data_IF_707086430101
#
_entry.id   IF_707086430101
#
_cell.length_a   1.000
_cell.length_b   1.000
_cell.length_c   1.000
_cell.angle_alpha   90.00
_cell.angle_beta   90.00
_cell.angle_gamma   90.00
#
_symmetry.space_group_name_H-M   'P 1'
#
loop_
_entity.id
_entity.type
_entity.pdbx_description
1 polymer ?
#
# COMPACT_ATOMS: atom_id res chain seq x y z
N UNK A 1 0.38 11.31 22.18
CA UNK A 1 -0.01 12.09 23.35
C UNK A 1 -0.15 13.64 22.62
N UNK A 2 -1.17 14.10 23.18
CA UNK A 2 -1.76 16.01 23.28
C UNK A 2 -0.95 16.99 24.52
N UNK A 3 -0.59 17.97 23.91
CA UNK A 3 -0.08 18.28 25.20
C UNK A 3 -0.14 20.43 24.54
N UNK A 4 0.26 21.26 25.61
CA UNK A 4 0.18 22.54 25.18
C UNK A 4 1.36 22.93 24.36
N UNK A 5 2.38 21.93 24.19
CA UNK A 5 3.91 22.03 23.39
C UNK A 5 4.76 21.08 22.91
N UNK A 6 5.04 21.43 21.70
CA UNK A 6 5.54 20.22 21.17
C UNK A 6 6.47 19.26 22.08
N UNK A 7 7.56 20.44 22.83
CA UNK A 7 8.57 19.27 23.63
C UNK A 7 7.88 18.66 25.03
N UNK A 8 6.68 18.98 25.80
CA UNK A 8 5.61 18.76 26.43
C UNK A 8 5.23 17.17 26.37
N UNK A 9 4.40 17.66 24.66
CA UNK A 9 3.94 16.42 24.00
C UNK A 9 4.86 15.06 24.10
N UNK A 10 6.16 15.16 23.32
CA UNK A 10 7.74 14.79 23.81
C UNK A 10 7.89 13.41 24.91
N UNK A 11 7.87 14.47 25.87
CA UNK A 11 8.44 14.38 26.86
C UNK A 11 7.15 13.23 27.76
N UNK A 12 5.86 13.76 27.20
CA UNK A 12 5.30 12.96 28.03
C UNK A 12 4.78 11.52 27.50
N UNK A 13 5.44 11.28 26.24
CA UNK A 13 5.28 10.42 24.94
C UNK A 13 6.27 9.35 25.88
N UNK A 14 7.50 9.84 26.14
CA UNK A 14 8.80 9.28 26.84
C UNK A 14 8.11 8.51 28.15
N UNK A 15 7.15 8.62 28.40
CA UNK A 15 6.89 8.54 29.54
C UNK A 15 5.80 7.07 29.71
N UNK A 16 5.28 7.08 28.44
CA UNK A 16 4.16 5.89 27.96
C UNK A 16 5.23 4.26 28.23
N UNK A 17 4.46 3.61 28.96
CA UNK A 17 5.23 2.53 28.65
C UNK A 17 4.45 1.24 28.16
N UNK A 18 4.78 0.07 27.36
CA UNK A 18 3.54 -0.74 26.38
C UNK A 18 4.34 -2.28 27.85
N UNK A 19 3.54 -2.71 28.07
CA UNK A 19 3.70 -4.49 27.95
C UNK A 19 2.76 -4.77 26.97
N UNK A 20 4.02 -6.03 26.50
CA UNK A 20 3.17 -6.43 25.52
C UNK A 20 3.95 -8.04 24.69
N UNK A 21 2.79 -8.76 25.00
CA UNK A 21 3.59 -10.71 24.18
C UNK A 21 3.58 -10.34 22.50
N UNK A 22 4.83 -10.60 23.16
CA UNK A 22 5.77 -11.27 21.33
C UNK A 22 4.86 -11.92 20.67
N UNK A 23 3.54 -12.08 19.55
CA UNK A 23 3.89 -13.29 18.49
C UNK A 23 4.69 -13.45 17.97
N UNK A 24 4.44 -15.03 17.32
CA UNK A 24 5.40 -15.04 15.66
C UNK A 24 4.98 -14.19 14.79
N UNK A 25 6.22 -13.40 14.24
CA UNK A 25 6.00 -12.51 13.03
C UNK A 25 6.68 -13.00 12.18
N UNK A 26 5.93 -12.62 10.29
CA UNK A 26 6.14 -12.92 8.90
C UNK A 26 6.56 -10.84 8.82
N UNK A 27 7.83 -11.12 8.27
CA UNK A 27 8.09 -9.98 7.69
C UNK A 27 8.24 -9.59 6.25
N UNK A 28 8.01 -10.97 5.27
CA UNK A 28 7.81 -11.01 4.24
C UNK A 28 6.64 -11.72 3.16
N UNK A 29 6.46 -11.88 2.22
CA UNK A 29 5.11 -12.39 1.82
C UNK A 29 5.87 -13.83 1.39
N UNK A 30 6.53 -14.22 1.37
CA UNK A 30 7.00 -15.25 1.82
C UNK A 30 6.72 -16.39 3.15
N UNK A 31 7.02 -15.27 3.73
CA UNK A 31 7.14 -16.21 4.88
C UNK A 31 5.23 -16.53 5.56
N UNK A 32 4.50 -15.35 5.51
CA UNK A 32 3.57 -15.03 5.48
C UNK A 32 2.32 -16.19 4.72
N UNK A 33 3.02 -16.45 3.25
CA UNK A 33 2.03 -17.73 2.28
C UNK A 33 2.49 -18.87 2.93
N UNK A 34 3.56 -19.39 3.84
CA UNK A 34 4.37 -20.81 4.22
C UNK A 34 2.72 -21.63 4.79
N UNK A 35 2.00 -22.47 4.35
CA UNK A 35 1.53 -23.85 5.01
C UNK A 35 0.92 -23.93 5.80
N UNK A 36 2.40 -23.92 6.86
CA UNK A 36 1.95 -23.52 8.30
C UNK A 36 2.00 -22.03 9.03
N UNK A 37 1.91 -21.29 8.10
CA UNK A 37 1.83 -19.75 8.76
C UNK A 37 0.20 -19.86 10.12
N UNK A 38 0.39 -18.94 10.70
CA UNK A 38 -0.23 -18.42 11.16
C UNK A 38 -1.53 -17.08 10.62
N UNK A 39 -2.44 -17.24 10.83
CA UNK A 39 -3.20 -16.05 10.17
C UNK A 39 -2.69 -14.61 11.27
N UNK A 40 -2.36 -13.51 10.41
CA UNK A 40 -2.68 -12.03 11.05
C UNK A 40 -3.25 -11.60 11.85
N UNK A 41 -4.30 -11.91 10.63
CA UNK A 41 -5.72 -11.53 11.38
C UNK A 41 -6.81 -12.81 11.45
N UNK A 42 -7.76 -12.50 12.54
CA UNK A 42 -8.15 -14.19 13.37
C UNK A 42 -9.12 -14.70 11.46
N UNK A 43 -9.94 -13.34 10.89
CA UNK A 43 -11.04 -13.41 10.58
C UNK A 43 -10.71 -13.47 8.95
N UNK A 44 -9.74 -13.18 8.38
CA UNK A 44 -9.26 -13.00 6.99
C UNK A 44 -7.89 -13.98 6.87
N UNK A 45 -7.75 -14.47 5.28
CA UNK A 45 -6.41 -15.45 4.94
C UNK A 45 -5.30 -14.63 4.98
N UNK A 46 -3.74 -14.72 5.02
CA UNK A 46 -2.66 -14.05 4.88
C UNK A 46 -3.05 -13.21 3.11
N UNK A 47 -3.40 -14.33 2.35
CA UNK A 47 -3.41 -14.02 1.65
C UNK A 47 -5.12 -13.27 0.98
N UNK A 48 -5.11 -11.60 0.80
CA UNK A 48 -6.63 -11.91 1.02
C UNK A 48 -6.95 -11.01 -0.59
N UNK A 49 -5.99 -10.93 -1.03
CA UNK A 49 -6.50 -10.63 -2.37
C UNK A 49 -5.75 -11.60 -3.80
N UNK A 50 -6.39 -11.84 -4.80
CA UNK A 50 -5.99 -12.42 -5.83
C UNK A 50 -6.30 -12.06 -7.08
N UNK A 51 -5.92 -11.95 -8.49
CA UNK A 51 -5.98 -11.49 -9.59
C UNK A 51 -5.62 -12.48 -10.79
N UNK A 52 -5.95 -13.19 -11.07
CA UNK A 52 -5.47 -14.16 -12.41
C UNK A 52 -5.31 -13.30 -13.09
N UNK A 53 -4.86 -13.90 -14.56
CA UNK A 53 -4.66 -12.77 -15.57
C UNK A 53 -4.66 -14.02 -16.85
N UNK A 54 -5.32 -14.41 -17.72
CA UNK A 54 -5.77 -14.92 -18.89
C UNK A 54 -5.59 -13.94 -20.06
N UNK A 55 -4.64 -13.54 -21.11
CA UNK A 55 -4.79 -13.19 -22.36
C UNK A 55 -5.00 -13.85 -23.88
N UNK A 56 -5.05 -14.27 -24.73
CA UNK A 56 -4.96 -14.82 -25.69
C UNK A 56 -6.17 -15.41 -26.21
N UNK A 57 -6.01 -15.26 -27.63
CA UNK A 57 -6.86 -15.69 -28.85
C UNK A 57 -7.31 -16.89 -28.56
N UNK A 58 -8.35 -17.37 -27.85
CA UNK A 58 -8.80 -18.84 -28.08
C UNK A 58 -8.62 -19.64 -26.81
N UNK A 59 -8.11 -19.16 -26.05
CA UNK A 59 -7.08 -19.72 -24.94
C UNK A 59 -8.40 -19.89 -23.70
N UNK A 60 -8.32 -20.72 -23.00
CA UNK A 60 -9.85 -21.68 -22.22
C UNK A 60 -9.21 -20.71 -20.62
N UNK A 61 -8.03 -20.88 -20.71
CA UNK A 61 -7.40 -21.15 -18.84
C UNK A 61 -5.72 -21.29 -19.48
N UNK A 62 -5.45 -21.14 -17.91
CA UNK A 62 -3.70 -20.91 -17.86
C UNK A 62 -2.67 -22.02 -18.62
N UNK A 63 -3.20 -23.33 -18.03
CA UNK A 63 -2.81 -24.45 -18.72
C UNK A 63 -2.36 -24.75 -20.26
N UNK A 64 -3.35 -24.02 -20.79
CA UNK A 64 -2.78 -23.75 -22.50
C UNK A 64 -1.70 -22.79 -22.47
N UNK A 65 -1.64 -21.61 -21.80
CA UNK A 65 -0.84 -20.94 -21.74
C UNK A 65 0.80 -22.17 -21.57
N UNK A 66 0.89 -22.11 -20.46
CA UNK A 66 2.00 -22.86 -19.82
C UNK A 66 2.52 -24.45 -21.43
N UNK A 67 1.51 -24.55 -21.49
CA UNK A 67 1.30 -25.86 -22.49
C UNK A 67 2.21 -25.24 -24.26
N UNK A 68 1.55 -23.63 -24.54
CA UNK A 68 3.12 -23.42 -25.35
C UNK A 68 3.98 -22.53 -24.86
N UNK A 69 4.09 -22.57 -23.89
CA UNK A 69 6.00 -22.49 -23.20
C UNK A 69 6.78 -23.25 -23.28
N UNK A 70 6.03 -24.60 -23.08
CA UNK A 70 7.04 -26.07 -22.24
C UNK A 70 6.87 -26.49 -24.03
N UNK A 71 6.34 -26.34 -25.07
CA UNK A 71 6.44 -26.42 -26.72
C UNK A 71 7.04 -25.71 -27.19
N UNK A 72 7.57 -24.33 -26.54
CA UNK A 72 8.77 -23.38 -27.41
C UNK A 72 10.16 -23.65 -27.58
N UNK A 73 10.62 -23.87 -28.68
CA UNK A 73 11.96 -23.98 -28.36
C UNK A 73 12.84 -23.39 -27.81
N UNK A 74 12.70 -22.46 -27.61
CA UNK A 74 13.33 -21.24 -26.67
C UNK A 74 12.35 -20.94 -25.22
N UNK A 75 12.80 -21.40 -24.06
CA UNK A 75 12.48 -20.77 -22.62
C UNK A 75 13.16 -19.90 -21.60
N UNK A 76 12.98 -18.81 -21.02
CA UNK A 76 13.44 -18.18 -20.30
C UNK A 76 12.99 -17.79 -19.10
N UNK A 77 13.65 -18.04 -18.00
CA UNK A 77 13.15 -18.39 -16.52
C UNK A 77 14.01 -17.41 -15.56
N UNK A 78 13.28 -16.63 -14.36
CA UNK A 78 13.67 -15.59 -14.01
C UNK A 78 12.89 -15.73 -12.42
N UNK A 79 13.23 -15.51 -11.67
CA UNK A 79 13.05 -15.07 -10.20
C UNK A 79 13.44 -13.83 -9.61
N UNK A 80 12.29 -12.69 -9.35
CA UNK A 80 13.43 -11.34 -9.33
C UNK A 80 12.33 -11.04 -8.14
N UNK A 81 12.88 -10.04 -7.21
CA UNK A 81 12.34 -9.16 -6.16
C UNK A 81 12.83 -7.96 -6.23
N UNK A 82 11.71 -6.77 -5.61
CA UNK A 82 11.52 -5.47 -5.45
C UNK A 82 12.00 -5.35 -4.06
N UNK A 83 12.49 -4.83 -3.34
CA UNK A 83 12.38 -4.37 -1.40
C UNK A 83 11.47 -2.77 -1.30
N UNK A 84 11.39 -3.03 0.14
CA UNK A 84 10.19 -2.03 0.45
C UNK A 84 10.89 -0.36 0.39
N UNK A 85 10.28 0.25 -0.66
CA UNK A 85 10.94 1.43 -0.51
C UNK A 85 10.24 2.79 0.15
N UNK A 86 10.81 3.82 1.22
CA UNK A 86 10.31 4.87 1.78
C UNK A 86 10.22 5.79 0.55
N UNK A 87 8.86 6.87 0.97
CA UNK A 87 8.64 8.06 0.04
C UNK A 87 9.99 8.94 0.23
N UNK A 88 10.87 9.20 1.31
CA UNK A 88 11.96 10.09 1.48
C UNK A 88 11.39 11.46 0.60
N UNK A 89 10.22 11.78 0.92
CA UNK A 89 9.61 13.38 0.25
C UNK A 89 10.29 14.25 1.41
N UNK A 90 11.20 15.59 0.88
CA UNK A 90 12.03 16.49 1.97
C UNK A 90 10.80 16.95 2.95
N UNK A 91 9.58 17.30 1.84
CA UNK A 91 8.07 18.15 2.59
C UNK A 91 7.75 17.25 3.57
N UNK A 92 7.58 17.01 4.94
CA UNK A 92 7.29 15.93 6.23
C UNK A 92 5.95 16.30 6.27
N UNK A 93 5.55 15.84 6.88
CA UNK A 93 3.91 15.63 7.60
C UNK A 93 3.82 16.62 8.50
N UNK A 94 3.15 17.71 8.40
CA UNK A 94 2.15 18.87 8.70
C UNK A 94 1.09 19.42 8.66
N UNK A 95 -0.02 18.85 9.90
CA UNK A 95 -1.16 19.68 9.92
C UNK A 95 -1.71 20.15 10.61
N UNK A 96 -3.11 20.90 11.05
CA UNK A 96 -3.80 21.22 12.28
C UNK A 96 -5.10 21.03 12.11
N UNK A 97 -6.07 20.77 13.09
CA UNK A 97 -7.13 20.81 13.26
C UNK A 97 -8.25 21.62 14.79
N UNK A 98 -9.05 21.85 13.74
CA UNK A 98 -9.92 22.79 15.32
C UNK A 98 -10.89 23.22 14.91
N UNK A 99 -11.86 23.15 15.51
CA UNK A 99 -13.35 23.80 15.98
C UNK A 99 -13.37 25.25 15.25
N UNK A 100 -13.76 25.47 14.55
CA UNK A 100 -14.33 27.02 13.54
C UNK A 100 -15.18 27.68 14.35
N UNK A 101 -15.67 28.96 14.26
CA UNK A 101 -16.85 29.76 14.87
C UNK A 101 -18.13 29.08 14.33
N UNK A 102 -18.03 28.98 13.39
CA UNK A 102 -18.67 28.10 12.42
C UNK A 102 -19.21 27.06 12.68
N UNK A 103 -19.02 26.44 14.02
CA UNK A 103 -19.15 24.47 14.28
C UNK A 103 -18.52 23.89 13.13
N UNK A 104 -18.08 23.86 12.20
CA UNK A 104 -17.41 23.03 11.66
C UNK A 104 -16.16 22.65 12.07
N UNK A 105 -15.50 21.46 12.15
CA UNK A 105 -14.31 20.77 12.31
C UNK A 105 -13.62 21.13 11.27
N UNK A 106 -12.35 22.04 11.48
CA UNK A 106 -11.69 22.18 10.10
C UNK A 106 -10.31 21.71 10.48
N UNK A 107 -10.02 21.18 9.30
CA UNK A 107 -8.72 20.02 8.95
C UNK A 107 -7.56 21.08 7.93
N UNK A 108 -6.77 21.46 8.14
CA UNK A 108 -5.42 22.06 7.02
C UNK A 108 -4.56 20.98 6.89
N UNK A 109 -4.37 20.41 5.76
CA UNK A 109 -3.11 19.40 5.38
C UNK A 109 -3.01 19.61 3.81
N UNK A 110 -1.72 18.66 3.61
CA UNK A 110 -1.59 18.43 2.10
C UNK A 110 -2.42 17.20 2.16
N UNK A 111 -2.78 16.75 0.63
CA UNK A 111 -3.54 15.86 0.69
C UNK A 111 -3.79 15.69 -1.31
N UNK A 112 -3.30 14.59 -1.74
CA UNK A 112 -3.21 13.76 -3.28
C UNK A 112 -4.68 13.36 -3.40
N UNK A 113 -5.62 12.99 -2.61
CA UNK A 113 -6.84 12.81 -2.35
C UNK A 113 -7.77 13.52 -1.71
N UNK A 114 -8.44 14.71 -1.11
CA UNK A 114 -8.73 15.28 -0.75
C UNK A 114 -10.44 14.38 -0.25
N UNK A 115 -11.07 14.51 -1.55
CA UNK A 115 -12.17 13.48 -1.46
C UNK A 115 -12.55 12.54 -0.97
N UNK A 116 -11.96 11.45 -1.21
CA UNK A 116 -11.29 10.39 -0.47
C UNK A 116 -11.42 10.55 1.15
N UNK A 117 -10.38 11.39 1.35
CA UNK A 117 -9.94 11.21 2.39
C UNK A 117 -11.33 11.73 3.58
N UNK A 118 -12.31 12.59 2.68
CA UNK A 118 -13.41 12.87 3.08
C UNK A 118 -14.66 12.07 3.71
N UNK A 119 -14.69 11.15 2.96
CA UNK A 119 -15.39 9.99 2.71
C UNK A 119 -15.05 8.77 4.15
N UNK A 120 -13.35 8.86 3.86
CA UNK A 120 -13.12 7.95 5.21
C UNK A 120 -13.17 8.39 6.23
N UNK A 121 -12.68 9.51 6.79
CA UNK A 121 -12.79 10.75 7.94
C UNK A 121 -14.21 10.50 9.00
N UNK A 122 -15.02 10.28 8.07
CA UNK A 122 -16.45 10.73 8.66
C UNK A 122 -16.77 9.19 9.14
N UNK A 123 -16.47 8.31 8.87
CA UNK A 123 -16.53 6.30 9.73
C UNK A 123 -15.74 6.47 11.40
N UNK A 124 -14.66 7.47 10.70
CA UNK A 124 -13.51 7.14 11.82
C UNK A 124 -14.03 8.15 12.91
N UNK A 125 -14.37 9.19 12.70
CA UNK A 125 -13.94 10.16 14.22
C UNK A 125 -15.35 10.50 14.74
N UNK A 126 -17.02 9.86 13.88
CA UNK A 126 -18.01 9.91 14.86
C UNK A 126 -18.08 10.67 13.50
N UNK A 127 -18.26 12.18 13.44
CA UNK A 127 -18.96 13.09 12.99
C UNK A 127 -19.18 12.91 11.34
N UNK A 128 -20.25 13.52 11.81
CA UNK A 128 -20.92 13.60 10.38
C UNK A 128 -20.10 14.59 9.26
N UNK A 129 -20.59 13.74 7.93
CA UNK A 129 -19.52 14.45 6.58
C UNK A 129 -19.76 15.73 6.54
N UNK A 130 -21.15 16.72 6.74
CA UNK A 130 -21.65 18.50 6.82
C UNK A 130 -20.83 18.67 7.84
N UNK A 131 -20.50 18.04 8.78
CA UNK A 131 -19.93 18.85 9.86
C UNK A 131 -18.14 18.90 10.33
N UNK A 132 -17.47 18.60 8.85
CA UNK A 132 -16.41 18.94 9.11
C UNK A 132 -15.79 19.35 7.49
N UNK A 133 -14.24 20.08 7.59
CA UNK A 133 -14.23 20.51 6.13
C UNK A 133 -12.77 20.11 6.29
N UNK A 134 -12.14 19.82 5.08
CA UNK A 134 -10.48 19.72 4.55
C UNK A 134 -9.90 21.03 3.65
N UNK A 135 -9.10 21.80 4.20
CA UNK A 135 -8.93 23.06 3.52
C UNK A 135 -7.15 22.82 3.13
N UNK A 136 -7.08 22.07 2.21
CA UNK A 136 -6.13 21.22 1.29
C UNK A 136 -4.39 22.79 1.16
N UNK A 137 -3.43 22.46 2.23
CA UNK A 137 -2.52 23.24 1.53
C UNK A 137 -1.85 22.96 0.30
N UNK A 138 -1.11 23.75 0.02
CA UNK A 138 -0.26 23.63 -1.59
C UNK A 138 0.86 22.29 -1.29
N UNK A 139 0.85 21.34 -2.27
CA UNK A 139 1.60 19.79 -1.62
C UNK A 139 2.79 20.04 -2.35
N UNK A 140 3.90 20.46 -1.85
CA UNK A 140 5.04 20.63 -2.51
C UNK A 140 5.85 19.30 -2.25
N UNK A 141 5.77 17.93 -1.74
CA UNK A 141 5.90 16.61 -1.81
C UNK A 141 5.61 15.21 -1.34
N UNK A 142 4.83 14.23 -2.17
CA UNK A 142 4.26 12.96 -1.29
C UNK A 142 4.82 11.94 -1.53
N UNK A 143 4.78 11.80 -3.10
CA UNK A 143 5.61 10.82 -3.80
C UNK A 143 4.28 9.23 -3.49
N UNK A 144 3.04 9.57 -3.22
CA UNK A 144 1.59 8.55 -2.96
C UNK A 144 1.38 8.91 -1.78
N UNK A 145 2.39 9.12 -0.60
CA UNK A 145 2.14 8.75 0.62
C UNK A 145 0.68 9.56 1.35
N UNK A 146 0.57 10.66 1.13
CA UNK A 146 -0.93 12.04 1.54
C UNK A 146 -1.63 11.04 0.54
N UNK A 147 -1.83 10.16 -0.37
CA UNK A 147 -3.01 9.46 -0.64
C UNK A 147 -3.94 8.62 0.52
N UNK A 148 -3.33 9.03 1.60
CA UNK A 148 -3.77 7.99 2.97
C UNK A 148 -4.03 9.32 3.77
N UNK A 149 -4.73 8.50 4.49
CA UNK A 149 -5.47 9.95 6.08
C UNK A 149 -5.75 9.62 7.15
N UNK A 150 -4.70 8.60 7.17
CA UNK A 150 -4.80 7.83 8.91
C UNK A 150 -3.73 9.58 9.42
N UNK A 151 -2.77 10.12 8.85
CA UNK A 151 -2.21 11.46 9.53
C UNK A 151 -3.36 11.96 9.91
N UNK A 152 -4.32 12.47 8.88
CA UNK A 152 -5.57 13.49 9.05
C UNK A 152 -6.20 12.93 10.36
N UNK A 153 -6.91 11.46 10.12
CA UNK A 153 -7.48 11.02 11.18
C UNK A 153 -7.11 11.08 12.75
N UNK A 154 -5.68 11.16 12.80
CA UNK A 154 -5.14 11.29 14.18
C UNK A 154 -5.08 12.58 14.55
N UNK A 155 -4.57 13.35 13.93
CA UNK A 155 -5.10 14.52 14.23
C UNK A 155 -6.48 15.54 14.58
N UNK A 156 -6.90 14.97 13.85
CA UNK A 156 -8.47 15.14 13.67
C UNK A 156 -9.48 14.78 15.14
N UNK A 157 -9.10 13.63 15.35
CA UNK A 157 -9.58 12.48 16.25
C UNK A 157 -9.10 13.39 17.64
N UNK A 158 -7.68 13.87 17.94
CA UNK A 158 -7.36 14.48 18.84
C UNK A 158 -8.00 16.11 19.38
N UNK A 159 -8.39 16.46 18.36
CA UNK A 159 -9.42 17.94 18.26
C UNK A 159 -10.37 17.37 19.17
N UNK A 160 -11.11 16.66 18.04
CA UNK A 160 -12.30 15.97 18.62
C UNK A 160 -12.54 15.55 20.28
N UNK A 161 -11.66 15.18 20.68
CA UNK A 161 -11.42 14.10 21.61
C UNK A 161 -11.15 15.59 22.99
N UNK A 162 -10.38 15.99 22.43
CA UNK A 162 -9.40 17.37 23.62
C UNK A 162 -10.69 18.55 23.51
N UNK A 163 -11.43 18.90 22.28
CA UNK A 163 -12.26 20.53 21.94
C UNK A 163 -11.39 21.25 21.52
N UNK A 164 -9.86 21.24 21.55
CA UNK A 164 -8.90 21.87 21.60
C UNK A 164 -8.73 22.26 19.78
N UNK A 165 -7.96 23.59 19.47
CA UNK A 165 -7.31 23.16 18.74
C UNK A 165 -5.64 22.62 18.79
N UNK A 166 -5.23 21.48 17.60
CA UNK A 166 -4.41 20.63 18.14
C UNK A 166 -3.24 20.58 16.27
N UNK A 167 -2.15 20.91 16.57
CA UNK A 167 -1.14 20.81 15.69
C UNK A 167 -0.30 19.75 15.49
N UNK A 168 -0.30 18.92 14.44
CA UNK A 168 0.68 17.23 14.46
C UNK A 168 2.04 17.98 13.39
N UNK A 169 2.59 17.77 13.90
CA UNK A 169 4.44 17.87 13.21
C UNK A 169 5.02 16.66 13.77
N UNK A 170 5.13 15.86 12.42
CA UNK A 170 6.41 14.61 13.08
C UNK A 170 7.27 14.79 12.71
N UNK A 171 8.63 14.29 12.96
CA UNK A 171 9.84 14.34 12.67
C UNK A 171 10.05 13.55 11.31
N UNK A 172 11.29 14.06 10.47
CA UNK A 172 11.22 12.57 9.39
C UNK A 172 11.89 11.63 9.79
N UNK A 173 11.71 11.55 10.97
CA UNK A 173 11.97 9.35 11.59
C UNK A 173 10.49 9.10 11.29
N UNK A 174 9.86 10.10 12.36
CA UNK A 174 8.70 9.57 12.69
C UNK A 174 7.38 9.18 10.98
N UNK A 175 7.56 10.19 10.56
CA UNK A 175 6.90 10.09 9.21
C UNK A 175 7.67 9.14 8.11
N UNK A 176 8.67 8.77 8.40
CA UNK A 176 9.15 7.30 7.94
C UNK A 176 8.50 6.07 8.43
N UNK A 177 8.19 6.40 9.61
CA UNK A 177 7.93 5.23 10.25
C UNK A 177 6.51 4.91 10.01
N UNK A 178 5.51 6.29 10.23
CA UNK A 178 4.29 6.23 10.02
C UNK A 178 3.47 6.47 8.54
N UNK A 179 4.63 6.80 7.30
CA UNK A 179 4.05 6.77 6.43
C UNK A 179 3.46 5.48 5.53
N UNK A 180 3.57 4.79 5.96
CA UNK A 180 3.92 3.46 4.88
C UNK A 180 4.59 3.25 3.69
N UNK A 181 4.71 2.28 2.66
CA UNK A 181 6.27 2.02 1.99
C UNK A 181 5.61 1.93 0.84
N UNK A 182 6.31 1.67 -0.62
CA UNK A 182 6.03 0.86 -0.96
C UNK A 182 5.94 -0.65 -1.36
N UNK A 183 5.06 -1.34 -1.06
CA UNK A 183 4.99 -3.26 -1.27
C UNK A 183 6.11 -3.74 -1.98
N UNK A 184 6.98 -4.48 -1.50
CA UNK A 184 7.44 -5.26 -1.72
C UNK A 184 7.22 -6.34 -3.02
N UNK A 185 7.46 -6.77 -3.94
CA UNK A 185 7.04 -7.96 -4.44
C UNK A 185 8.17 -9.02 -4.64
N UNK A 186 7.84 -10.10 -5.30
CA UNK A 186 8.14 -11.27 -5.39
C UNK A 186 7.91 -12.00 -6.41
N UNK A 187 8.73 -11.77 -7.82
CA UNK A 187 8.01 -12.34 -9.06
C UNK A 187 8.66 -13.57 -9.66
N UNK A 188 7.93 -14.26 -10.03
CA UNK A 188 8.50 -15.48 -10.92
C UNK A 188 8.03 -15.44 -12.11
N UNK A 189 9.09 -15.31 -13.69
CA UNK A 189 8.24 -15.61 -14.58
C UNK A 189 8.96 -16.56 -16.17
N UNK A 190 8.38 -16.79 -16.63
CA UNK A 190 8.69 -17.21 -18.23
C UNK A 190 8.05 -16.90 -19.06
N UNK A 191 9.18 -16.65 -19.69
CA UNK A 191 9.04 -16.24 -21.48
C UNK A 191 9.24 -17.36 -22.12
N UNK A 192 8.59 -17.30 -23.27
CA UNK A 192 9.02 -18.43 -24.56
C UNK A 192 9.26 -17.47 -25.60
N UNK A 193 9.76 -17.94 -26.59
CA UNK A 193 9.88 -17.77 -27.83
C UNK A 193 10.49 -18.13 -28.79
N UNK A 194 10.09 -18.23 -30.15
CA UNK A 194 10.23 -19.15 -31.69
C UNK A 194 11.93 -18.79 -31.69
N UNK A 195 12.52 -19.51 -32.78
CA UNK A 195 14.14 -19.26 -33.55
C UNK A 195 14.46 -17.85 -33.94
N UNK A 196 13.29 -17.30 -34.29
CA UNK A 196 13.64 -16.13 -34.92
C UNK A 196 13.52 -14.95 -33.56
N UNK A 197 13.00 -15.39 -32.15
CA UNK A 197 13.07 -14.32 -31.04
C UNK A 197 11.69 -13.99 -30.76
N UNK A 198 11.08 -13.91 -31.60
CA UNK A 198 9.50 -13.52 -31.35
C UNK A 198 8.61 -14.18 -30.68
N UNK A 199 8.38 -13.46 -29.18
CA UNK A 199 7.37 -14.08 -28.25
C UNK A 199 6.26 -14.66 -28.46
N UNK A 200 6.25 -16.25 -28.40
CA UNK A 200 5.19 -17.07 -28.06
C UNK A 200 3.98 -16.79 -27.33
N UNK A 201 4.82 -16.87 -26.03
CA UNK A 201 3.61 -17.07 -24.76
C UNK A 201 4.99 -15.99 -23.37
N UNK A 202 3.94 -16.22 -22.26
CA UNK A 202 4.61 -15.56 -21.23
C UNK A 202 3.58 -16.26 -20.23
N UNK A 203 4.48 -16.73 -18.98
CA UNK A 203 4.06 -16.87 -17.63
C UNK A 203 4.37 -16.10 -16.40
N UNK A 204 3.28 -15.37 -15.48
CA UNK A 204 4.15 -14.37 -14.02
C UNK A 204 3.28 -15.48 -12.82
N UNK A 205 4.07 -14.85 -11.60
CA UNK A 205 3.33 -14.91 -10.39
C UNK A 205 3.87 -14.32 -9.70
N UNK A 206 3.08 -13.22 -9.22
CA UNK A 206 3.82 -11.92 -8.18
C UNK A 206 3.15 -12.34 -6.83
N UNK A 207 3.84 -12.22 -6.21
CA UNK A 207 3.35 -12.29 -4.78
C UNK A 207 3.76 -10.65 -3.71
N UNK A 208 2.81 -10.18 -3.14
CA UNK A 208 3.26 -8.69 -2.68
C UNK A 208 2.92 -8.48 -1.19
N UNK A 209 3.65 -7.71 -0.30
CA UNK A 209 2.88 -7.86 1.12
C UNK A 209 2.59 -6.86 1.22
N UNK A 210 1.21 -6.19 1.87
CA UNK A 210 0.96 -5.02 1.78
C UNK A 210 1.02 -4.61 3.19
N UNK A 211 1.71 -5.04 4.06
CA UNK A 211 1.96 -4.59 5.20
C UNK A 211 -0.13 -5.57 6.64
N UNK A 212 0.31 -5.13 7.93
CA UNK A 212 -0.41 -5.83 8.67
C UNK A 212 -2.40 -5.34 8.55
N UNK A 213 -2.42 -4.18 8.01
CA UNK A 213 -3.27 -3.34 7.47
C UNK A 213 -3.44 -2.80 6.20
N UNK A 214 -4.51 -3.50 5.39
CA UNK A 214 -4.31 -3.07 4.14
C UNK A 214 -4.44 -1.92 3.57
N UNK A 215 -4.19 -0.69 3.24
CA UNK A 215 -5.02 0.27 2.68
C UNK A 215 -4.75 0.19 1.21
N UNK A 216 -6.04 0.10 0.03
CA UNK A 216 -5.86 0.10 -0.77
C UNK A 216 -5.25 -1.19 -1.77
N UNK A 217 -4.75 -2.29 -1.06
CA UNK A 217 -4.03 -3.72 -1.61
C UNK A 217 -4.56 -4.08 -2.79
N UNK A 218 -5.92 -4.21 -2.64
CA UNK A 218 -6.59 -4.75 -3.97
C UNK A 218 -6.34 -3.20 -5.09
N UNK A 219 -6.45 -2.00 -5.21
CA UNK A 219 -6.02 -1.24 -6.19
C UNK A 219 -4.57 -1.54 -6.44
N UNK A 220 -3.60 -2.35 -5.84
CA UNK A 220 -2.16 -1.90 -6.23
C UNK A 220 -1.79 -3.36 -6.76
N UNK A 221 -2.78 -4.25 -6.58
CA UNK A 221 -2.72 -5.80 -7.36
C UNK A 221 -2.74 -5.35 -8.56
N UNK A 222 -4.14 -4.52 -8.99
CA UNK A 222 -4.64 -4.27 -10.40
C UNK A 222 -3.04 -3.84 -11.45
N UNK A 223 -2.49 -2.75 -10.42
CA UNK A 223 -1.47 -2.81 -12.05
C UNK A 223 -0.30 -3.39 -12.02
N UNK A 224 0.11 -4.56 -11.49
CA UNK A 224 1.23 -6.21 -11.79
C UNK A 224 0.52 -6.42 -13.02
N UNK A 225 -1.20 -6.70 -12.80
CA UNK A 225 -2.04 -7.68 -13.40
C UNK A 225 -1.88 -7.14 -14.81
N UNK A 226 -2.24 -6.05 -15.29
CA UNK A 226 -2.12 -5.55 -16.10
C UNK A 226 -1.42 -4.60 -16.82
N UNK A 227 0.12 -4.89 -16.40
CA UNK A 227 1.17 -4.07 -16.75
C UNK A 227 2.56 -5.06 -16.73
N UNK A 228 2.14 -5.99 -16.84
CA UNK A 228 3.17 -7.30 -16.65
C UNK A 228 3.27 -7.51 -18.05
N UNK A 229 4.65 -7.47 -18.68
CA UNK A 229 5.38 -7.95 -20.14
C UNK A 229 4.71 -6.39 -20.98
N UNK A 230 4.13 -5.34 -20.50
CA UNK A 230 3.86 -4.32 -21.39
C UNK A 230 5.64 -3.65 -20.95
N UNK A 231 5.87 -2.91 -22.06
CA UNK A 231 5.60 -2.56 -23.36
C UNK A 231 5.84 -3.94 -24.82
N UNK A 232 5.79 -5.28 -24.48
CA UNK A 232 6.00 -6.37 -25.27
C UNK A 232 4.94 -6.57 -25.58
N UNK A 233 4.92 -6.77 -26.95
CA UNK A 233 3.45 -7.96 -27.97
C UNK A 233 3.54 -9.19 -27.30
N UNK A 234 2.69 -9.61 -26.28
CA UNK A 234 3.35 -10.70 -25.70
C UNK A 234 1.95 -11.27 -26.22
N UNK A 235 1.31 -12.25 -26.91
CA UNK A 235 -0.18 -12.72 -27.83
C UNK A 235 -0.38 -13.90 -26.74
N UNK A 236 0.22 -14.35 -25.71
CA UNK A 236 -0.08 -15.10 -24.82
C UNK A 236 0.09 -15.14 -23.40
N UNK A 237 -0.89 -14.63 -22.70
CA UNK A 237 -0.48 -14.61 -21.32
C UNK A 237 -1.33 -15.34 -19.97
N UNK A 238 -0.18 -15.67 -19.62
CA UNK A 238 -1.09 -16.83 -18.00
C UNK A 238 -0.31 -15.64 -16.94
N UNK A 239 -1.04 -15.58 -15.74
CA UNK A 239 -0.48 -14.84 -14.74
C UNK A 239 -1.38 -14.83 -13.26
N UNK A 240 -0.90 -14.47 -12.11
CA UNK A 240 -1.58 -14.24 -11.24
C UNK A 240 -0.65 -13.16 -10.16
N UNK A 241 -1.57 -12.93 -9.64
CA UNK A 241 -1.33 -11.43 -8.95
C UNK A 241 -1.57 -11.49 -7.18
N UNK A 242 -1.10 -11.75 -6.04
CA UNK A 242 -1.40 -12.01 -5.01
C UNK A 242 -0.81 -10.73 -4.04
N UNK A 243 -1.89 -10.58 -3.12
CA UNK A 243 -1.25 -9.87 -2.04
C UNK A 243 -1.51 -10.43 -0.85
N UNK A 244 -0.70 -10.32 0.25
CA UNK A 244 -0.92 -10.94 1.61
C UNK A 244 -0.34 -9.89 2.64
N UNK A 245 -1.14 -9.90 3.97
CA UNK A 245 -1.28 -9.34 5.20
C UNK A 245 0.27 -9.98 5.58
N UNK A 246 1.45 -8.72 6.20
CA UNK A 246 2.55 -9.38 7.04
C UNK A 246 2.36 -8.48 8.24
N UNK A 247 3.42 -8.42 8.81
CA UNK A 247 3.35 -8.09 10.63
C UNK A 247 4.75 -6.41 10.24
N UNK A 248 4.29 -6.41 9.47
CA UNK A 248 4.54 -4.35 9.45
C UNK A 248 3.87 -3.32 8.92
N UNK A 249 4.71 -2.27 9.20
CA UNK A 249 3.89 -0.83 8.94
C UNK A 249 2.68 -1.13 7.47
N UNK A 250 2.11 -1.24 6.93
CA UNK A 250 0.81 -0.52 5.78
C UNK A 250 1.91 -0.27 4.18
N UNK A 251 1.40 -0.89 3.40
CA UNK A 251 1.60 -0.68 2.30
C UNK A 251 0.88 0.59 1.44
N UNK A 252 1.84 1.38 1.04
CA UNK A 252 0.84 2.40 0.46
C UNK A 252 1.03 2.70 -1.17
N UNK A 253 0.32 4.04 -1.81
CA UNK A 253 0.71 4.50 -3.11
C UNK A 253 2.32 4.96 -3.07
N UNK A 254 3.14 5.06 -3.43
CA UNK A 254 4.53 5.71 -3.94
C UNK A 254 4.51 5.54 -5.61
N UNK A 255 5.18 6.79 -5.76
CA UNK A 255 5.48 6.81 -7.28
C UNK A 255 5.24 5.30 -8.45
N UNK A 256 4.07 5.42 -8.71
CA UNK A 256 3.70 4.69 -9.90
C UNK A 256 2.92 3.46 -9.56
N UNK A 257 2.56 3.28 -7.97
CA UNK A 257 1.83 2.60 -7.24
C UNK A 257 1.37 1.09 -8.17
N UNK A 258 2.35 0.33 -7.92
CA UNK A 258 2.28 -1.45 -8.63
C UNK A 258 2.84 -1.51 -9.80
N UNK A 259 3.06 -0.31 -10.74
CA UNK A 259 3.72 -0.73 -11.94
C UNK A 259 5.31 -1.02 -11.56
N UNK A 260 5.79 -0.49 -10.61
CA UNK A 260 7.15 -1.09 -10.47
C UNK A 260 7.32 -2.34 -10.21
N UNK A 261 6.23 -2.91 -9.52
CA UNK A 261 6.28 -4.61 -9.35
C UNK A 261 5.60 -5.39 -10.70
N UNK A 262 5.80 -4.91 -11.38
CA UNK A 262 5.39 -5.18 -12.74
C UNK A 262 6.60 -5.59 -14.08
N UNK A 263 7.52 -4.55 -13.57
CA UNK A 263 8.66 -3.91 -14.02
C UNK A 263 10.20 -4.68 -13.69
N UNK A 264 10.17 -5.38 -12.90
CA UNK A 264 11.31 -6.17 -11.72
C UNK A 264 11.13 -7.22 -12.39
#
# INVERSE_FOLDING_TARGET
>A
VVAHTHRQARAAAAKVTMEYEQLPEYLTYLDAVMPDAIRIHEDTPNIFCEQPVLKGAGLEDAEEVRDLIDKAPHVVEGSFSSSREPHLSIEGCVLQSYWGDDGLLTIQCKSQCVYSSIGRLGNCLGVPKDKYRIIMNPTGASFGWSTNAGDIALCAACTVVTGEPVSLSMSYEEHQHFSGKRCPAYSNGRLACDNEGKILAAEFDIGMDHGAYSWGGDDVMTKPARFTFFPYNVPNVAGLVRVANVNHAFGTAYRSYGSPQAYT
#
